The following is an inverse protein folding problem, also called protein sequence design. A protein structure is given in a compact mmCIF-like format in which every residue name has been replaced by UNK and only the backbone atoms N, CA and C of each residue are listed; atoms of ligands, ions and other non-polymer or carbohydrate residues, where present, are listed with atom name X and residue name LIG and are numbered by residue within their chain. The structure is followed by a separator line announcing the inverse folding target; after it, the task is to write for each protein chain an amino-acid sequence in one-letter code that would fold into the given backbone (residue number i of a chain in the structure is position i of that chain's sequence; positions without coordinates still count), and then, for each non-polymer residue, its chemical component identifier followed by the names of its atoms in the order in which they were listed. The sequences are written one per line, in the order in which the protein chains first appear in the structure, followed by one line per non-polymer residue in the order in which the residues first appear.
data_IF_054837594970
#
_entry.id   IF_054837594970
#
_cell.length_a   1.000
_cell.length_b   1.000
_cell.length_c   1.000
_cell.angle_alpha   90.00
_cell.angle_beta   90.00
_cell.angle_gamma   90.00
#
_symmetry.space_group_name_H-M   'P 1'
#
loop_
_entity.id
_entity.type
_entity.pdbx_description
1 polymer ?
#
# COMPACT_ATOMS: atom_id res chain seq x y z
N UNK A 1 -1.00 5.98 -12.44
CA UNK A 1 -0.98 5.21 -13.23
C UNK A 1 -1.02 3.92 -12.41
N UNK A 2 -0.93 2.64 -12.80
CA UNK A 2 -1.20 1.29 -12.36
C UNK A 2 0.33 1.42 -11.95
N UNK A 3 1.25 0.62 -10.75
CA UNK A 3 2.15 0.08 -10.81
C UNK A 3 2.12 -1.62 -9.94
N UNK A 4 2.75 -2.38 -10.12
CA UNK A 4 3.31 -3.14 -9.35
C UNK A 4 4.66 -3.34 -9.39
N UNK A 5 4.98 -3.67 -7.83
CA UNK A 5 6.39 -4.19 -7.15
C UNK A 5 5.68 -5.12 -6.26
N UNK A 6 7.59 -5.15 -5.39
CA UNK A 6 7.44 -5.76 -4.28
C UNK A 6 8.22 -5.14 -2.88
N UNK A 7 7.94 -5.48 -1.85
CA UNK A 7 8.67 -4.59 -0.95
C UNK A 7 9.52 -5.93 0.06
N UNK A 8 10.30 -6.02 0.79
CA UNK A 8 10.52 -7.25 1.88
C UNK A 8 11.14 -6.47 3.20
N UNK A 9 10.07 -6.54 3.92
CA UNK A 9 10.01 -6.60 5.41
C UNK A 9 10.38 -7.44 6.33
N UNK A 10 11.31 -7.86 7.40
CA UNK A 10 12.10 -8.39 8.21
C UNK A 10 12.11 -9.80 7.83
N UNK A 11 11.98 -9.69 6.38
CA UNK A 11 12.61 -11.42 6.04
C UNK A 11 11.47 -11.73 4.93
N UNK A 12 10.09 -11.15 4.87
CA UNK A 12 8.86 -11.03 4.23
C UNK A 12 8.73 -10.56 3.32
N UNK A 13 7.85 -10.67 2.26
CA UNK A 13 8.04 -10.38 1.34
C UNK A 13 6.60 -10.54 1.14
N UNK A 14 6.14 -8.50 0.69
CA UNK A 14 5.29 -8.16 0.29
C UNK A 14 4.59 -7.68 -1.34
N UNK A 15 3.66 -8.32 -2.05
CA UNK A 15 3.77 -8.07 -3.33
C UNK A 15 2.73 -7.02 -3.27
N UNK A 16 2.69 -6.02 -3.93
CA UNK A 16 1.46 -5.10 -4.22
C UNK A 16 1.50 -4.37 -5.62
N UNK A 17 0.38 -4.00 -5.37
CA UNK A 17 -0.33 -2.98 -6.93
C UNK A 17 -0.90 -2.12 -6.09
N UNK A 18 -0.58 -0.42 -6.78
CA UNK A 18 -0.66 0.54 -6.20
C UNK A 18 -1.27 1.44 -7.43
N UNK A 19 -2.29 2.16 -7.25
CA UNK A 19 -2.70 3.08 -8.39
C UNK A 19 -2.41 4.72 -7.82
N UNK A 20 -1.18 4.79 -8.30
CA UNK A 20 -0.73 6.15 -7.71
C UNK A 20 -1.01 7.15 -9.01
N UNK A 21 -1.03 8.99 -8.27
CA UNK A 21 -1.00 9.92 -9.33
C UNK A 21 0.29 10.84 -9.33
N UNK A 22 -0.02 11.89 -9.98
CA UNK A 22 1.08 13.11 -9.51
C UNK A 22 0.95 13.94 -8.45
N UNK A 23 -0.12 13.97 -8.29
CA UNK A 23 -0.67 14.59 -7.32
C UNK A 23 -1.46 14.13 -5.98
N UNK A 24 -1.62 14.75 -4.76
CA UNK A 24 -2.50 14.21 -3.80
C UNK A 24 -3.67 14.58 -3.62
N UNK A 25 -4.60 13.53 -3.33
CA UNK A 25 -5.98 14.17 -3.58
C UNK A 25 -6.88 13.31 -2.22
N UNK A 26 -8.23 13.92 -2.06
CA UNK A 26 -9.14 13.44 -1.41
C UNK A 26 -9.33 12.07 -1.28
N UNK A 27 -9.03 11.19 -2.03
CA UNK A 27 -8.97 9.81 -2.13
C UNK A 27 -7.50 9.11 -2.21
N UNK A 28 -6.57 9.95 -1.89
CA UNK A 28 -5.08 9.48 -1.60
C UNK A 28 -5.28 8.93 -0.34
N UNK A 29 -4.53 8.04 0.05
CA UNK A 29 -4.98 7.85 1.48
C UNK A 29 -3.77 9.08 2.23
N UNK A 30 -3.91 9.24 3.12
CA UNK A 30 -3.72 10.15 4.51
C UNK A 30 -3.73 11.51 3.32
N UNK A 31 -4.43 12.07 1.99
CA UNK A 31 -4.57 12.55 1.59
C UNK A 31 -3.31 12.96 0.11
N UNK A 32 -2.50 12.07 -0.06
CA UNK A 32 -1.29 11.34 -0.91
C UNK A 32 -1.66 11.01 -2.19
N UNK A 33 -0.99 10.80 -3.17
CA UNK A 33 -0.44 10.33 -4.20
C UNK A 33 -1.23 8.93 -4.60
N UNK A 34 -1.50 8.20 -3.55
CA UNK A 34 -1.63 6.31 -3.37
C UNK A 34 -3.54 6.49 -3.35
N UNK A 35 -3.83 6.09 -4.33
CA UNK A 35 -5.63 6.48 -4.59
C UNK A 35 -5.95 4.63 -4.29
N UNK A 36 -5.26 3.46 -4.79
CA UNK A 36 -5.62 2.07 -4.35
C UNK A 36 -4.47 1.50 -3.79
N UNK A 37 -4.38 0.80 -3.30
CA UNK A 37 -3.43 -0.37 -2.40
C UNK A 37 -3.94 -1.27 -2.51
N UNK A 38 -3.30 -2.67 -2.82
CA UNK A 38 -3.17 -3.97 -2.51
C UNK A 38 -2.61 -4.46 -2.00
N UNK A 39 -1.77 -4.87 -0.64
CA UNK A 39 -1.08 -6.20 -0.23
C UNK A 39 -1.25 -7.33 0.09
N UNK A 40 -0.22 -8.33 -0.80
CA UNK A 40 -0.18 -9.81 -0.65
C UNK A 40 1.18 -10.58 0.09
N UNK A 41 0.84 -10.77 0.71
CA UNK A 41 1.96 -11.96 1.43
C UNK A 41 1.22 -13.63 1.48
N UNK A 42 2.19 -14.74 1.70
CA UNK A 42 2.00 -15.21 0.93
C UNK A 42 0.24 -16.17 0.47
N UNK A 43 0.62 -15.30 -0.65
CA UNK A 43 -0.96 -15.57 -1.23
C UNK A 43 -2.32 -14.86 -0.36
N UNK A 44 -2.01 -14.28 0.61
CA UNK A 44 -3.65 -13.55 1.02
C UNK A 44 -3.06 -12.27 1.20
N UNK A 45 -4.58 -11.42 0.69
CA UNK A 45 -4.57 -10.12 1.04
C UNK A 45 -4.40 -9.56 2.38
N UNK A 46 -3.43 -8.82 2.87
CA UNK A 46 -3.10 -8.59 4.02
C UNK A 46 -3.09 -6.87 4.29
N UNK A 47 -3.77 -6.60 3.27
CA UNK A 47 -3.80 -4.99 3.48
C UNK A 47 -4.67 -4.38 1.93
N UNK A 48 -5.92 -3.61 2.08
CA UNK A 48 -6.21 -3.14 0.89
C UNK A 48 -7.42 -1.58 1.05
N UNK A 49 -7.12 -1.04 0.12
CA UNK A 49 -6.96 -0.03 0.05
C UNK A 49 -7.83 0.49 -1.01
N UNK A 50 -9.10 0.86 -1.30
CA UNK A 50 -10.14 1.19 -2.23
C UNK A 50 -10.78 2.86 -2.11
N UNK A 51 -9.92 3.67 -2.33
CA UNK A 51 -10.19 4.86 -1.62
C UNK A 51 -10.97 5.44 0.03
N UNK A 52 -10.47 4.20 0.55
CA UNK A 52 -11.07 3.69 1.74
C UNK A 52 -10.72 2.69 1.89
N UNK A 53 -10.47 1.96 3.58
CA UNK A 53 -9.98 1.05 3.92
C UNK A 53 -10.64 -0.47 4.40
N UNK A 54 -11.06 -0.99 2.86
CA UNK A 54 -11.09 -2.44 3.00
C UNK A 54 -10.82 -3.36 3.79
N UNK A 55 -9.43 -3.40 4.05
CA UNK A 55 -8.37 -3.97 4.85
C UNK A 55 -7.25 -3.39 5.53
N UNK A 56 -7.34 -2.53 6.73
CA UNK A 56 -6.48 -2.17 7.35
C UNK A 56 -5.62 -3.02 7.89
N UNK A 57 -4.02 -3.21 7.45
CA UNK A 57 -2.57 -3.43 7.95
C UNK A 57 -3.37 -4.40 9.08
N UNK A 58 -2.98 -5.94 8.30
CA UNK A 58 -3.66 -7.17 9.63
C UNK A 58 -2.12 -7.37 10.37
N UNK A 59 -1.22 -7.12 10.71
CA UNK A 59 -0.20 -7.30 11.39
C UNK A 59 0.99 -6.42 11.38
N UNK A 60 1.89 -5.98 12.42
CA UNK A 60 2.71 -5.26 12.61
C UNK A 60 3.81 -5.00 10.89
N UNK A 61 3.81 -6.47 10.39
CA UNK A 61 4.89 -6.39 9.39
C UNK A 61 4.24 -5.45 8.21
N UNK A 62 2.91 -5.64 7.96
CA UNK A 62 2.34 -5.31 7.45
C UNK A 62 1.52 -3.52 7.31
N UNK A 63 1.38 -3.46 8.18
CA UNK A 63 1.95 -1.58 8.85
C UNK A 63 3.03 -1.21 8.50
N UNK A 64 4.22 -2.05 9.07
CA UNK A 64 5.55 -1.47 8.47
C UNK A 64 5.43 -1.21 7.26
N UNK A 65 5.31 -2.20 6.28
CA UNK A 65 5.36 -2.29 4.36
C UNK A 65 4.30 -1.30 4.15
N UNK A 66 3.19 -0.69 4.45
CA UNK A 66 2.44 0.29 4.37
C UNK A 66 3.51 1.57 4.75
N UNK A 67 3.98 1.72 5.88
CA UNK A 67 4.45 2.55 5.93
C UNK A 67 5.72 3.42 5.57
N UNK A 68 6.64 2.24 4.95
CA UNK A 68 7.96 2.35 4.25
C UNK A 68 7.38 2.87 2.34
N UNK A 69 6.46 2.09 2.27
CA UNK A 69 5.60 2.28 0.63
C UNK A 69 5.02 3.90 0.57
N UNK A 70 4.24 4.24 1.97
CA UNK A 70 3.97 5.77 2.04
C UNK A 70 5.07 6.48 2.09
N UNK A 71 6.01 6.55 2.76
CA UNK A 71 7.25 7.19 3.18
C UNK A 71 7.82 7.85 1.58
N UNK A 72 7.98 6.90 0.96
CA UNK A 72 8.89 6.25 -0.60
C UNK A 72 8.46 7.06 -1.82
N UNK A 73 6.63 6.70 -2.03
CA UNK A 73 5.86 7.15 -3.09
C UNK A 73 4.51 7.91 -3.04
N UNK A 74 3.89 8.06 -1.38
CA UNK A 74 2.90 8.71 -1.31
C UNK A 74 2.66 10.39 -1.31
N UNK A 75 4.05 10.81 -1.36
CA UNK A 75 3.87 12.51 -1.22
C UNK A 75 4.81 12.91 -2.67
#
# INVERSE_FOLDING_TARGET
MWKESSIKVNGEVFHYWMKQYDKGSEWGIDGGRISKLMFKRDGYIVCNYDRGWDIEPTDENTQLALELLLHSENW
#
